data_IF_132796667040
#
_entry.id   IF_132796667040
#
_cell.length_a   1.000
_cell.length_b   1.000
_cell.length_c   1.000
_cell.angle_alpha   90.00
_cell.angle_beta   90.00
_cell.angle_gamma   90.00
#
_symmetry.space_group_name_H-M   'P 1'
#
loop_
_entity.id
_entity.type
_entity.pdbx_description
1 polymer ?
#
# COMPACT_ATOMS: atom_id res chain seq x y z
N UNK A 1 -4.69 -4.59 -14.80
CA UNK A 1 -3.78 -4.46 -15.66
C UNK A 1 -2.27 -4.02 -15.46
N UNK A 2 -1.54 -3.41 -16.63
CA UNK A 2 -0.27 -3.28 -16.01
C UNK A 2 -0.18 -1.65 -15.34
N UNK A 3 0.25 -1.12 -14.42
CA UNK A 3 0.00 -0.06 -13.79
C UNK A 3 -0.80 -0.42 -12.71
N UNK A 4 -1.36 -1.42 -12.40
CA UNK A 4 -2.66 -1.64 -11.31
C UNK A 4 -1.80 -2.27 -10.16
N UNK A 5 -1.92 -1.09 -8.61
CA UNK A 5 -2.12 -1.77 -7.67
C UNK A 5 -2.64 -2.97 -7.34
N UNK A 6 -1.76 -3.99 -7.07
CA UNK A 6 -2.91 -5.26 -6.74
C UNK A 6 -2.27 -6.15 -5.37
N UNK A 7 -3.26 -6.84 -4.68
CA UNK A 7 -2.42 -7.63 -4.03
C UNK A 7 -4.02 -8.86 -4.00
N UNK A 8 -2.32 -10.11 -3.97
CA UNK A 8 -2.78 -11.71 -4.04
C UNK A 8 -2.47 -12.39 -2.70
N UNK A 9 -3.08 -13.03 -2.19
CA UNK A 9 -2.49 -13.29 -0.88
C UNK A 9 -1.77 -12.36 0.37
N UNK A 10 -0.34 -13.19 0.00
CA UNK A 10 0.32 -12.13 1.25
C UNK A 10 2.03 -11.07 -0.01
N UNK A 11 1.23 -11.24 -1.30
CA UNK A 11 2.36 -10.52 -2.03
C UNK A 11 1.21 -9.26 -2.56
N UNK A 12 1.63 -7.83 -2.18
CA UNK A 12 1.23 -6.79 -2.71
C UNK A 12 2.44 -6.20 -3.88
N UNK A 13 2.08 -5.25 -4.70
CA UNK A 13 2.91 -4.65 -5.82
C UNK A 13 2.07 -3.97 -6.92
N UNK A 14 2.86 -3.23 -7.48
CA UNK A 14 2.63 -2.48 -8.67
C UNK A 14 2.79 -3.70 -10.11
N UNK A 15 1.31 -3.79 -11.38
CA UNK A 15 1.43 -4.65 -12.22
C UNK A 15 2.61 -4.19 -13.22
N UNK A 16 3.60 -4.51 -13.56
CA UNK A 16 4.91 -3.98 -14.03
C UNK A 16 4.91 -4.86 -15.90
N UNK A 17 4.57 -5.84 -15.65
CA UNK A 17 4.25 -7.01 -16.75
C UNK A 17 3.19 -7.89 -17.06
N UNK A 18 2.80 -8.81 -17.78
CA UNK A 18 1.72 -9.32 -18.42
C UNK A 18 2.30 -11.15 -19.36
N UNK A 19 2.55 -11.62 -18.79
CA UNK A 19 2.88 -13.04 -19.59
C UNK A 19 1.62 -14.06 -19.92
N UNK A 20 1.97 -15.16 -20.68
CA UNK A 20 0.90 -16.14 -21.17
C UNK A 20 0.22 -16.93 -19.68
N UNK A 21 1.16 -17.28 -18.94
CA UNK A 21 1.23 -18.41 -17.53
C UNK A 21 1.44 -17.45 -16.64
N UNK A 22 2.10 -16.54 -16.19
CA UNK A 22 2.14 -15.16 -15.17
C UNK A 22 2.27 -13.92 -15.34
N UNK A 23 2.11 -12.68 -14.28
CA UNK A 23 2.17 -11.77 -14.69
C UNK A 23 3.15 -11.15 -13.27
N UNK A 24 3.56 -10.35 -13.44
CA UNK A 24 5.11 -9.76 -12.85
C UNK A 24 4.55 -8.58 -11.92
N UNK A 25 4.87 -8.32 -10.67
CA UNK A 25 4.52 -7.12 -9.73
C UNK A 25 6.03 -6.61 -9.17
N UNK A 26 5.81 -5.67 -8.77
CA UNK A 26 7.00 -4.54 -7.97
C UNK A 26 6.43 -4.63 -6.86
N UNK A 27 7.34 -5.50 -6.17
CA UNK A 27 6.39 -5.72 -4.50
C UNK A 27 6.75 -4.33 -3.65
N UNK A 28 6.01 -3.92 -2.99
CA UNK A 28 5.58 -2.91 -2.45
C UNK A 28 5.14 -3.79 -0.25
N UNK A 29 5.55 -2.75 0.58
CA UNK A 29 5.13 -3.50 1.55
C UNK A 29 6.09 -4.81 1.97
N UNK A 30 5.61 -5.24 3.13
CA UNK A 30 6.32 -6.61 3.43
C UNK A 30 7.87 -6.01 4.68
N UNK A 31 8.48 -5.69 3.41
CA UNK A 31 9.97 -5.56 4.29
C UNK A 31 10.16 -3.66 4.72
N UNK A 32 9.51 -3.01 4.02
CA UNK A 32 9.60 -1.37 4.11
C UNK A 32 7.97 -1.38 4.66
N UNK A 33 7.79 -0.92 5.92
CA UNK A 33 6.28 -0.55 6.44
C UNK A 33 6.04 0.88 5.22
N UNK A 34 5.95 0.81 4.13
CA UNK A 34 5.32 1.91 3.23
C UNK A 34 5.30 1.30 2.19
N UNK A 35 4.34 2.06 1.85
CA UNK A 35 3.48 1.98 -0.02
C UNK A 35 4.85 2.46 -0.89
N UNK A 36 5.74 2.40 -0.41
CA UNK A 36 7.13 2.19 -1.59
C UNK A 36 7.17 0.83 -2.00
N UNK A 37 8.35 0.71 -3.48
CA UNK A 37 9.01 -0.33 -3.72
C UNK A 37 9.59 -0.90 -2.59
N UNK A 38 10.14 -2.08 -3.08
CA UNK A 38 11.09 -2.54 -1.93
C UNK A 38 12.64 -2.88 -3.15
N UNK A 39 12.05 -2.95 -4.62
CA UNK A 39 12.51 -3.28 -5.28
C UNK A 39 12.56 -4.89 -5.88
N UNK A 40 11.99 -5.30 -4.89
CA UNK A 40 11.90 -7.13 -5.35
C UNK A 40 10.86 -7.17 -6.56
N UNK A 41 10.88 -7.94 -7.83
CA UNK A 41 10.23 -8.42 -8.64
C UNK A 41 9.92 -9.88 -8.12
N UNK A 42 8.52 -10.03 -8.37
CA UNK A 42 7.26 -11.27 -8.10
C UNK A 42 7.08 -11.47 -9.07
N UNK A 43 7.17 -12.83 -9.31
CA UNK A 43 6.62 -13.62 -10.77
C UNK A 43 5.59 -14.65 -10.02
N UNK A 44 4.03 -13.90 -10.47
CA UNK A 44 2.58 -14.60 -9.95
C UNK A 44 2.18 -15.10 -10.91
N UNK A 45 1.92 -17.13 -10.95
CA UNK A 45 1.42 -17.76 -11.64
C UNK A 45 0.15 -17.07 -12.15
N UNK A 46 -0.48 -17.47 -13.21
CA UNK A 46 -2.30 -16.82 -13.29
C UNK A 46 -3.24 -17.92 -12.60
N UNK A 47 -2.28 -18.83 -12.21
CA UNK A 47 -3.42 -20.23 -11.74
C UNK A 47 -3.83 -19.98 -9.98
N UNK A 48 -3.29 -18.62 -9.69
CA UNK A 48 -3.11 -18.16 -8.23
C UNK A 48 -4.26 -17.29 -7.86
N UNK A 49 -4.72 -16.28 -9.25
CA UNK A 49 -6.02 -15.64 -9.44
C UNK A 49 -7.18 -16.87 -9.15
N UNK A 50 -7.60 -17.96 -9.13
CA UNK A 50 -8.62 -18.83 -8.83
C UNK A 50 -8.29 -19.33 -7.63
N UNK A 51 -7.42 -19.09 -6.78
CA UNK A 51 -7.17 -19.73 -5.24
C UNK A 51 -6.98 -18.97 -4.23
N UNK A 52 -6.56 -17.29 -4.75
CA UNK A 52 -6.51 -16.57 -3.77
C UNK A 52 -7.45 -15.45 -4.23
N UNK A 53 -8.24 -14.16 -3.04
CA UNK A 53 -8.88 -12.94 -3.59
C UNK A 53 -7.74 -12.17 -3.72
N UNK A 54 -7.91 -11.65 -4.82
CA UNK A 54 -7.93 -10.16 -5.41
C UNK A 54 -7.81 -8.97 -5.27
N UNK A 55 -7.54 -8.38 -4.18
CA UNK A 55 -7.63 -6.82 -3.96
C UNK A 55 -6.71 -6.07 -4.98
N UNK A 56 -7.60 -4.89 -5.23
CA UNK A 56 -6.91 -4.12 -6.22
C UNK A 56 -7.28 -2.35 -5.83
N UNK A 57 -6.79 -1.83 -5.73
CA UNK A 57 -6.26 -0.56 -4.68
C UNK A 57 -6.79 0.52 -5.68
N UNK A 58 -6.53 0.39 -7.08
CA UNK A 58 -6.59 1.80 -8.05
C UNK A 58 -7.96 1.64 -9.17
N UNK A 59 -8.81 0.69 -8.85
CA UNK A 59 -9.83 0.43 -9.92
C UNK A 59 -11.20 0.91 -9.01
N UNK A 60 -11.33 1.01 -7.65
CA UNK A 60 -12.61 1.01 -7.08
C UNK A 60 -12.48 2.49 -6.86
N UNK A 61 -11.11 3.45 -5.83
CA UNK A 61 -11.64 5.09 -5.48
C UNK A 61 -9.78 5.14 -6.18
N UNK A 62 -9.93 6.23 -6.03
CA UNK A 62 -8.25 7.16 -6.94
C UNK A 62 -7.03 6.62 -5.83
N UNK A 63 -8.16 7.00 -4.45
CA UNK A 63 -7.04 7.11 -2.90
C UNK A 63 -7.56 5.72 -1.96
N UNK A 64 -6.90 5.77 -1.32
CA UNK A 64 -7.00 4.40 -0.29
C UNK A 64 -6.52 5.59 1.31
N UNK A 65 -6.85 4.93 1.98
CA UNK A 65 -6.43 5.65 3.62
C UNK A 65 -5.07 5.09 4.37
N UNK A 66 -4.67 6.31 4.66
CA UNK A 66 -3.26 5.88 5.09
C UNK A 66 -3.47 6.07 6.41
N UNK A 67 -3.11 5.63 7.80
CA UNK A 67 -2.63 5.89 9.25
C UNK A 67 -1.62 6.20 9.58
N UNK A 68 -1.17 7.67 9.88
CA UNK A 68 -0.49 7.88 10.86
C UNK A 68 -0.47 7.56 12.05
N UNK A 69 0.28 6.56 13.04
CA UNK A 69 0.61 6.71 14.37
C UNK A 69 1.51 7.66 14.76
N UNK A 70 0.73 8.65 16.09
CA UNK A 70 1.60 9.47 16.70
C UNK A 70 1.52 8.88 18.53
N UNK A 71 2.80 9.10 18.67
CA UNK A 71 3.00 8.84 20.23
C UNK A 71 3.07 10.12 21.01
N UNK A 72 2.25 9.76 21.90
CA UNK A 72 2.04 11.65 22.91
C UNK A 72 2.03 11.02 24.08
N UNK A 73 3.19 11.35 25.12
CA UNK A 73 3.36 10.72 26.21
C UNK A 73 2.56 11.53 27.34
N UNK A 74 2.63 10.89 28.63
CA UNK A 74 1.45 11.42 29.78
C UNK A 74 2.20 12.84 30.19
N UNK A 75 2.76 13.21 29.90
CA UNK A 75 3.43 14.20 30.13
C UNK A 75 3.68 15.54 29.34
N UNK A 76 3.28 15.22 28.07
CA UNK A 76 3.07 15.94 27.24
C UNK A 76 1.62 16.69 27.23
N UNK A 77 1.29 17.86 26.61
CA UNK A 77 0.06 18.58 26.22
C UNK A 77 -0.43 17.87 25.32
N UNK A 78 -1.16 16.87 25.32
CA UNK A 78 -2.01 16.19 24.28
C UNK A 78 -2.91 17.12 23.64
N UNK A 79 -3.59 18.25 23.95
CA UNK A 79 -4.66 19.40 23.42
C UNK A 79 -3.46 20.02 22.51
N UNK A 80 -2.48 20.24 22.89
CA UNK A 80 -1.74 21.08 22.24
C UNK A 80 -1.13 20.42 21.19
N UNK A 81 -0.59 19.23 20.99
CA UNK A 81 -0.29 18.00 20.24
C UNK A 81 -1.43 18.43 18.87
N UNK A 82 -2.51 18.06 19.37
CA UNK A 82 -3.65 17.84 18.55
C UNK A 82 -3.52 18.61 17.58
N UNK A 83 -3.92 20.71 17.98
CA UNK A 83 -3.69 21.44 17.50
C UNK A 83 -2.59 21.33 16.57
N UNK A 84 -1.28 21.27 16.94
CA UNK A 84 -0.58 21.28 16.11
C UNK A 84 -0.57 20.37 14.57
N UNK A 85 -1.14 19.00 14.58
CA UNK A 85 -2.01 18.30 13.97
C UNK A 85 -2.56 18.68 13.15
N UNK A 86 -3.62 19.59 13.18
CA UNK A 86 -4.63 19.93 12.64
C UNK A 86 -4.35 21.61 11.95
N UNK A 87 -3.73 22.41 12.66
CA UNK A 87 -2.80 22.85 12.10
C UNK A 87 -2.07 22.91 10.06
N UNK A 88 -1.10 21.49 10.65
CA UNK A 88 -0.16 21.07 9.63
C UNK A 88 -1.18 20.40 8.73
N UNK A 89 -2.22 19.49 9.17
CA UNK A 89 -3.34 19.21 8.02
C UNK A 89 -4.18 20.30 7.14
N UNK A 90 -4.03 21.23 7.63
CA UNK A 90 -4.76 22.49 7.24
C UNK A 90 -3.72 23.31 6.44
N UNK A 91 -2.50 22.94 6.48
CA UNK A 91 -1.36 23.76 5.96
C UNK A 91 -1.16 23.22 4.46
N UNK A 92 -1.52 24.71 3.34
CA UNK A 92 -1.57 23.95 1.97
C UNK A 92 -0.53 24.17 1.07
#
# INVERSE_FOLDING_TARGET
VVGDRIQIGAHAGDVIDQRIFQFIVLEIGNWVDADQSTGRIIHIPNGLVFREPLANYTRGMQYIWNEIRVLVTFESNWKRAKQILDEIVQER
#
